data_IF_716389922773
#
_entry.id   IF_716389922773
#
_cell.length_a   1.000
_cell.length_b   1.000
_cell.length_c   1.000
_cell.angle_alpha   90.00
_cell.angle_beta   90.00
_cell.angle_gamma   90.00
#
_symmetry.space_group_name_H-M   'P 1'
#
loop_
_entity.id
_entity.type
_entity.pdbx_description
1 polymer ?
#
# COMPACT_ATOMS: atom_id res chain seq x y z
N UNK A 1 -5.28 5.88 3.34
CA UNK A 1 -4.93 4.34 2.41
C UNK A 1 -4.42 3.88 3.67
N UNK A 2 -5.04 2.16 3.54
CA UNK A 2 -4.21 1.12 4.87
C UNK A 2 -4.22 0.25 4.24
N UNK A 3 -3.95 -0.97 4.74
CA UNK A 3 -4.01 -2.25 3.67
C UNK A 3 -5.13 -2.89 3.64
N UNK A 4 -6.26 -2.36 3.75
CA UNK A 4 -7.75 -2.95 4.15
C UNK A 4 -8.65 -2.32 2.50
N UNK A 5 -7.81 -0.85 2.54
CA UNK A 5 -8.58 0.07 1.70
C UNK A 5 -7.35 0.49 0.35
N UNK A 6 -6.44 0.18 0.02
CA UNK A 6 -5.57 0.14 -0.96
C UNK A 6 -6.26 -0.37 -1.78
N UNK A 7 -6.33 -1.58 -2.21
CA UNK A 7 -6.85 -2.33 -3.16
C UNK A 7 -7.93 -1.57 -4.16
N UNK A 8 -9.06 -1.06 -3.39
CA UNK A 8 -10.48 -0.78 -4.58
C UNK A 8 -9.80 0.21 -5.05
N UNK A 9 -8.61 1.19 -4.16
CA UNK A 9 -7.92 2.74 -5.29
C UNK A 9 -6.71 2.18 -6.41
N UNK A 10 -6.19 0.81 -6.10
CA UNK A 10 -5.25 0.68 -6.91
C UNK A 10 -5.88 -0.35 -7.99
N UNK A 11 -6.60 -0.85 -7.78
CA UNK A 11 -7.72 -1.01 -9.05
C UNK A 11 -8.45 -0.43 -9.70
N UNK A 12 -7.98 1.34 -10.00
CA UNK A 12 -8.81 2.75 -10.89
C UNK A 12 -7.73 1.80 -12.25
N UNK A 13 -7.64 2.20 -13.16
CA UNK A 13 -6.78 1.99 -14.50
C UNK A 13 -6.06 3.45 -14.57
N UNK A 14 -6.81 4.47 -14.41
CA UNK A 14 -6.10 5.72 -14.57
C UNK A 14 -5.44 6.31 -13.30
N UNK A 15 -5.31 5.58 -12.23
CA UNK A 15 -4.74 5.43 -11.05
C UNK A 15 -2.89 5.01 -10.76
N UNK A 16 -1.98 6.27 -11.57
CA UNK A 16 -0.75 5.92 -11.70
C UNK A 16 0.15 5.87 -10.46
N UNK A 17 -0.36 6.38 -9.31
CA UNK A 17 0.47 6.51 -8.19
C UNK A 17 -0.16 6.73 -7.14
N UNK A 18 0.43 6.19 -5.97
CA UNK A 18 -0.14 5.64 -5.05
C UNK A 18 0.81 6.65 -3.68
N UNK A 19 0.79 7.75 -3.41
CA UNK A 19 1.48 8.54 -2.09
C UNK A 19 0.58 7.99 -0.77
N UNK A 20 1.58 6.96 0.01
CA UNK A 20 1.13 6.53 0.83
C UNK A 20 1.99 7.00 2.54
N UNK A 21 2.41 7.88 3.13
CA UNK A 21 3.02 8.18 4.10
C UNK A 21 2.54 7.79 5.46
N UNK A 22 1.84 8.13 6.15
CA UNK A 22 1.51 8.24 7.64
C UNK A 22 1.18 6.46 8.24
N UNK A 23 0.22 5.99 7.71
CA UNK A 23 0.40 5.09 7.31
C UNK A 23 1.72 4.15 7.14
N UNK A 24 2.34 3.91 6.65
CA UNK A 24 3.61 3.45 6.29
C UNK A 24 4.44 3.41 7.59
N UNK A 25 4.41 4.71 8.06
CA UNK A 25 5.73 4.83 8.61
C UNK A 25 5.20 4.76 10.09
N UNK A 26 3.37 4.24 10.49
CA UNK A 26 2.89 3.79 11.73
C UNK A 26 3.41 2.05 11.85
N UNK A 27 3.15 1.53 10.65
CA UNK A 27 3.46 0.03 10.00
C UNK A 27 4.94 -0.30 10.49
N UNK A 28 5.48 0.47 9.83
CA UNK A 28 7.31 0.29 10.14
C UNK A 28 8.16 0.02 11.70
N UNK A 29 6.56 0.70 12.51
CA UNK A 29 7.21 0.66 14.31
C UNK A 29 6.89 -1.10 14.12
N UNK A 30 6.43 -2.06 13.85
CA UNK A 30 5.79 -3.57 14.17
C UNK A 30 6.64 -4.14 13.14
N UNK A 31 6.58 -4.03 12.06
CA UNK A 31 7.09 -4.82 10.67
C UNK A 31 8.63 -4.16 10.03
N UNK A 32 8.98 -2.99 10.22
CA UNK A 32 10.12 -2.47 9.83
C UNK A 32 9.34 -1.90 8.71
N UNK A 33 10.32 -0.77 8.34
CA UNK A 33 10.24 0.18 7.28
C UNK A 33 9.83 -0.96 5.75
N UNK A 34 10.93 -1.39 5.66
CA UNK A 34 11.59 -2.56 4.22
C UNK A 34 9.68 -3.76 4.16
N UNK A 35 9.61 -3.82 5.54
CA UNK A 35 8.31 -4.99 5.83
C UNK A 35 6.97 -3.90 5.51
N UNK A 36 6.75 -3.07 5.63
CA UNK A 36 5.51 -2.33 5.48
C UNK A 36 5.67 -2.21 4.15
N UNK A 37 6.53 -1.27 3.55
CA UNK A 37 6.38 -1.41 2.38
C UNK A 37 6.18 -2.16 1.06
N UNK A 38 7.22 -3.26 1.28
CA UNK A 38 6.92 -5.24 0.73
C UNK A 38 5.44 -5.02 0.67
N UNK A 39 4.49 -4.90 2.04
CA UNK A 39 2.87 -5.51 1.99
C UNK A 39 2.31 -4.49 1.53
N UNK A 40 2.56 -3.24 1.58
CA UNK A 40 1.79 -2.49 0.65
C UNK A 40 1.73 -2.83 -0.94
N UNK A 41 3.09 -2.63 -1.53
CA UNK A 41 3.46 -3.03 -3.17
C UNK A 41 3.12 -4.02 -3.63
N UNK A 42 2.53 -5.49 -2.44
CA UNK A 42 2.25 -6.51 -2.49
C UNK A 42 0.43 -6.37 -2.84
N UNK A 43 -0.47 -5.91 -1.86
CA UNK A 43 -1.90 -5.67 -1.87
C UNK A 43 -1.87 -4.87 -3.37
N UNK A 44 -1.08 -3.64 -3.77
CA UNK A 44 -1.08 -2.94 -4.61
C UNK A 44 -1.02 -3.67 -6.33
N UNK A 45 -0.50 -4.92 -6.03
CA UNK A 45 0.31 -5.46 -7.49
C UNK A 45 -0.90 -6.27 -7.73
N UNK A 46 -1.67 -7.19 -6.51
CA UNK A 46 -2.92 -7.93 -6.43
C UNK A 46 -4.27 -7.10 -7.05
N UNK A 47 -4.38 -5.69 -6.57
CA UNK A 47 -5.23 -4.77 -7.21
C UNK A 47 -5.36 -5.36 -8.55
N UNK A 48 -3.99 -4.99 -9.10
CA UNK A 48 -4.13 -4.87 -10.57
C UNK A 48 -3.67 -5.83 -11.73
N UNK A 49 -3.71 -7.11 -10.85
CA UNK A 49 -4.02 -8.83 -11.68
C UNK A 49 -5.19 -9.05 -12.12
#
# INVERSE_FOLDING_TARGET
>A
LTYETVKPVAAIPEVMELNIGHFLIGEAIFLGLDGAIREMCRLMAEARA
#
